data_IF_728405319360
#
_entry.id   IF_728405319360
#
_cell.length_a   1.000
_cell.length_b   1.000
_cell.length_c   1.000
_cell.angle_alpha   90.00
_cell.angle_beta   90.00
_cell.angle_gamma   90.00
#
_symmetry.space_group_name_H-M   'P 1'
#
loop_
_entity.id
_entity.type
_entity.pdbx_description
1 polymer ?
#
# COMPACT_ATOMS: atom_id res chain seq x y z
N UNK A 1 20.96 31.60 8.37
CA UNK A 1 22.28 31.70 8.68
C UNK A 1 23.20 32.81 8.56
N UNK A 2 23.99 33.26 9.64
CA UNK A 2 24.74 34.22 9.19
C UNK A 2 25.89 33.60 8.92
N UNK A 3 26.92 34.18 7.91
CA UNK A 3 28.62 33.39 8.21
C UNK A 3 28.91 33.33 9.14
N UNK A 4 29.77 31.59 9.23
CA UNK A 4 30.34 31.57 10.24
C UNK A 4 30.00 30.98 11.71
N UNK A 5 28.55 30.81 12.38
CA UNK A 5 28.64 29.86 13.72
C UNK A 5 28.30 31.23 14.68
N UNK A 6 27.38 32.64 14.49
CA UNK A 6 27.02 33.10 15.44
C UNK A 6 25.67 32.69 15.28
N UNK A 7 25.09 32.36 16.76
CA UNK A 7 23.73 31.80 16.83
C UNK A 7 22.74 32.96 16.22
N UNK A 8 22.15 31.81 14.86
CA UNK A 8 21.21 32.53 13.65
C UNK A 8 20.21 33.00 13.68
N UNK A 9 19.87 34.21 13.06
CA UNK A 9 18.78 35.40 13.76
C UNK A 9 17.70 34.63 13.45
N UNK A 10 16.34 34.93 14.57
CA UNK A 10 15.31 33.79 14.06
C UNK A 10 14.58 34.46 12.76
N UNK A 11 14.00 32.92 12.38
CA UNK A 11 13.06 33.03 11.49
C UNK A 11 12.61 34.06 11.11
N UNK A 12 12.06 34.45 9.70
CA UNK A 12 10.58 35.13 9.55
C UNK A 12 9.81 34.64 9.98
N UNK A 13 8.61 35.80 10.62
CA UNK A 13 7.50 34.97 11.04
C UNK A 13 6.56 33.64 9.72
N UNK A 14 6.60 32.97 10.42
CA UNK A 14 5.50 31.69 9.31
C UNK A 14 4.19 31.67 10.18
N UNK A 15 3.36 32.84 9.32
CA UNK A 15 1.56 32.74 9.61
C UNK A 15 0.99 31.40 9.38
N UNK A 16 0.62 30.66 9.90
CA UNK A 16 -0.31 30.14 9.86
C UNK A 16 -2.09 29.89 9.70
N UNK A 17 -2.81 29.53 9.20
CA UNK A 17 -4.45 30.07 9.58
C UNK A 17 -4.53 30.29 10.68
N UNK A 18 -5.46 31.13 10.78
CA UNK A 18 -6.00 32.36 12.05
C UNK A 18 -4.77 32.95 12.25
N UNK A 19 -5.04 33.31 13.89
CA UNK A 19 -3.97 34.17 14.50
C UNK A 19 -2.54 33.68 15.18
N UNK A 20 -2.20 32.47 14.42
CA UNK A 20 -1.22 32.05 14.98
C UNK A 20 0.17 32.41 14.26
N UNK A 21 1.11 32.65 14.54
CA UNK A 21 2.33 32.46 14.33
C UNK A 21 3.82 31.98 14.93
N UNK A 22 4.89 31.41 13.93
CA UNK A 22 5.48 30.47 14.93
C UNK A 22 6.87 31.29 14.13
N UNK A 23 8.01 31.34 15.16
CA UNK A 23 8.89 31.77 15.16
C UNK A 23 10.18 30.79 15.28
N UNK A 24 11.39 30.31 14.04
CA UNK A 24 12.32 29.28 14.47
C UNK A 24 13.66 29.49 15.14
N UNK A 25 14.24 29.40 15.80
CA UNK A 25 15.58 29.59 16.27
C UNK A 25 16.33 28.09 15.70
N UNK A 26 17.70 28.41 14.95
CA UNK A 26 18.00 27.46 15.19
C UNK A 26 19.09 27.59 16.03
N UNK A 27 19.33 26.21 16.86
CA UNK A 27 19.84 26.31 18.20
C UNK A 27 21.36 25.70 17.90
N UNK A 28 21.11 24.44 17.11
CA UNK A 28 22.13 24.20 16.61
C UNK A 28 22.10 23.72 15.55
N UNK A 29 23.09 23.51 14.48
CA UNK A 29 23.12 22.82 13.14
C UNK A 29 24.26 21.76 13.04
N UNK A 30 23.37 20.79 12.91
CA UNK A 30 24.24 19.26 12.52
C UNK A 30 24.53 19.04 11.15
N UNK A 31 25.70 19.34 10.75
CA UNK A 31 25.80 18.85 8.96
C UNK A 31 25.52 17.78 8.14
N UNK A 32 24.71 18.00 7.65
CA UNK A 32 23.84 16.81 6.73
C UNK A 32 24.85 15.55 6.72
N UNK A 33 24.85 14.32 7.46
CA UNK A 33 25.42 13.74 7.14
C UNK A 33 24.67 11.75 6.33
N UNK A 34 25.43 11.86 5.04
CA UNK A 34 24.84 10.42 4.80
C UNK A 34 25.17 9.27 5.59
N UNK A 35 23.88 8.70 5.61
CA UNK A 35 24.30 7.21 6.85
C UNK A 35 25.59 6.23 5.93
N UNK A 36 26.57 5.86 6.75
CA UNK A 36 27.20 5.05 5.78
C UNK A 36 26.17 4.08 5.24
N UNK A 37 26.65 3.83 3.95
CA UNK A 37 25.94 2.55 3.29
C UNK A 37 26.04 1.19 3.76
N UNK A 38 26.98 0.87 4.74
CA UNK A 38 27.12 -0.21 5.80
C UNK A 38 25.81 -0.13 7.10
N UNK A 39 25.46 1.07 7.49
CA UNK A 39 24.11 1.51 8.67
C UNK A 39 22.94 0.97 7.79
N UNK A 40 23.01 0.84 6.21
CA UNK A 40 21.45 0.64 5.83
C UNK A 40 21.24 -0.28 4.76
N UNK A 41 22.55 -0.89 4.66
CA UNK A 41 22.48 -1.97 3.15
C UNK A 41 21.27 -2.91 4.22
N UNK A 42 21.76 -3.26 4.93
CA UNK A 42 20.49 -4.23 5.66
C UNK A 42 18.94 -3.73 5.30
N UNK A 43 18.84 -2.33 5.35
CA UNK A 43 17.64 -1.51 5.76
C UNK A 43 17.12 -2.15 3.85
N UNK A 44 17.83 -1.39 3.36
CA UNK A 44 17.74 -1.23 1.82
C UNK A 44 17.40 -2.66 0.95
N UNK A 45 18.16 -3.73 1.50
CA UNK A 45 17.77 -4.84 1.32
C UNK A 45 16.50 -5.61 1.46
N UNK A 46 15.94 -5.31 2.81
CA UNK A 46 14.93 -5.68 3.22
C UNK A 46 13.72 -4.56 2.28
N UNK A 47 13.82 -3.69 2.27
CA UNK A 47 12.61 -3.00 1.28
C UNK A 47 12.85 -3.60 -0.16
N UNK A 48 13.99 -4.08 -0.48
CA UNK A 48 13.96 -4.50 -2.40
C UNK A 48 13.37 -5.28 -2.21
N UNK A 49 13.85 -6.60 -1.25
CA UNK A 49 13.20 -7.69 -1.20
C UNK A 49 11.64 -7.95 -1.23
N UNK A 50 11.19 -6.78 -0.24
CA UNK A 50 9.92 -6.85 0.46
C UNK A 50 9.32 -6.20 -0.76
N UNK A 51 9.65 -4.89 -1.43
CA UNK A 51 9.00 -4.80 -2.62
C UNK A 51 8.88 -5.71 -3.98
N UNK A 52 9.74 -6.25 -4.24
CA UNK A 52 9.94 -7.30 -5.49
C UNK A 52 8.81 -8.61 -5.17
N UNK A 53 8.41 -8.96 -3.47
CA UNK A 53 7.82 -9.89 -3.28
C UNK A 53 6.77 -9.15 -3.71
N UNK A 54 6.18 -8.04 -3.25
CA UNK A 54 5.01 -7.57 -3.79
C UNK A 54 4.35 -7.48 -4.65
N UNK A 55 5.58 -6.94 -5.70
CA UNK A 55 5.41 -6.72 -7.25
C UNK A 55 4.80 -8.28 -8.19
N UNK A 56 5.93 -9.13 -6.98
CA UNK A 56 5.48 -10.91 -8.24
C UNK A 56 3.73 -11.14 -7.04
N UNK A 57 3.97 -11.01 -6.05
CA UNK A 57 2.05 -11.54 -6.01
C UNK A 57 0.97 -10.49 -6.96
N UNK A 58 1.50 -9.34 -6.88
CA UNK A 58 0.49 -8.31 -8.45
C UNK A 58 0.55 -9.23 -9.38
N UNK A 59 1.45 -9.27 -10.02
CA UNK A 59 1.32 -10.27 -11.14
C UNK A 59 1.13 -11.23 -11.58
N UNK A 60 1.40 -12.61 -9.91
CA UNK A 60 0.75 -13.64 -10.10
C UNK A 60 -1.29 -13.64 -9.98
N UNK A 61 -1.22 -12.17 -8.90
CA UNK A 61 -2.67 -11.93 -9.04
C UNK A 61 -3.57 -11.73 -10.25
N UNK A 62 -2.92 -10.87 -10.91
CA UNK A 62 -2.96 -10.39 -12.65
C UNK A 62 -3.29 -11.89 -13.70
N UNK A 63 -2.32 -12.23 -13.28
CA UNK A 63 -2.50 -13.47 -13.86
C UNK A 63 -3.47 -14.89 -13.67
N UNK A 64 -3.78 -14.93 -12.53
CA UNK A 64 -4.25 -15.82 -11.94
C UNK A 64 -5.62 -15.29 -12.34
N UNK A 65 -6.35 -13.56 -12.37
CA UNK A 65 -7.64 -12.84 -12.49
C UNK A 65 -8.24 -13.23 -13.88
N UNK A 66 -6.95 -12.87 -14.86
CA UNK A 66 -7.33 -13.71 -16.13
C UNK A 66 -7.54 -14.87 -16.46
N UNK A 67 -6.81 -15.78 -15.81
CA UNK A 67 -7.39 -17.11 -15.92
C UNK A 67 -8.85 -17.58 -15.66
N UNK A 68 -9.26 -16.92 -13.95
CA UNK A 68 -10.50 -16.99 -13.49
C UNK A 68 -11.52 -16.55 -14.88
N UNK A 69 -11.30 -15.51 -15.38
CA UNK A 69 -11.81 -14.51 -16.33
C UNK A 69 -11.86 -15.37 -17.56
N UNK A 70 -11.11 -16.07 -18.18
CA UNK A 70 -11.26 -16.99 -19.38
C UNK A 70 -11.47 -18.75 -18.65
N UNK A 71 -12.19 -18.92 -17.66
CA UNK A 71 -12.74 -19.94 -17.22
C UNK A 71 -11.84 -21.07 -16.68
N UNK A 72 -10.60 -20.63 -16.86
CA UNK A 72 -9.13 -21.72 -16.45
C UNK A 72 -8.67 -21.43 -14.96
N UNK A 73 -9.43 -20.59 -14.72
CA UNK A 73 -8.89 -20.22 -12.73
C UNK A 73 -8.99 -21.44 -12.24
N UNK A 74 -9.56 -22.37 -11.70
CA UNK A 74 -9.58 -23.66 -11.00
C UNK A 74 -7.91 -24.27 -10.86
N UNK A 75 -7.99 -24.42 -11.98
CA UNK A 75 -6.54 -25.37 -12.67
C UNK A 75 -5.08 -23.70 -11.93
N UNK A 76 -5.25 -22.76 -12.48
CA UNK A 76 -4.25 -21.94 -12.06
C UNK A 76 -4.06 -21.79 -10.56
N UNK A 77 -5.78 -21.46 -9.73
CA UNK A 77 -5.87 -21.99 -8.48
C UNK A 77 -4.78 -23.03 -7.72
N UNK A 78 -5.36 -23.83 -8.16
CA UNK A 78 -4.99 -25.43 -7.59
C UNK A 78 -3.09 -25.37 -7.55
N UNK A 79 -2.68 -24.77 -8.75
CA UNK A 79 -1.51 -24.76 -9.10
C UNK A 79 -0.15 -23.78 -8.89
N UNK A 80 -0.97 -22.76 -8.06
CA UNK A 80 -0.97 -21.74 -6.80
C UNK A 80 -0.64 -22.23 -5.65
N UNK A 81 -1.41 -23.51 -5.66
CA UNK A 81 -1.95 -24.17 -3.84
C UNK A 81 -3.10 -22.78 -3.04
N UNK A 82 -4.06 -22.29 -4.55
CA UNK A 82 -4.17 -21.34 -3.42
C UNK A 82 -5.98 -21.53 -3.84
N UNK A 83 -7.00 -21.16 -2.69
CA UNK A 83 -8.41 -21.86 -2.43
C UNK A 83 -8.92 -20.44 -2.20
N UNK A 84 -10.50 -20.65 -2.82
CA UNK A 84 -11.19 -19.73 -2.02
C UNK A 84 -11.77 -19.75 -0.77
N UNK A 85 -11.83 -18.94 0.46
CA UNK A 85 -12.60 -19.35 1.41
C UNK A 85 -14.11 -19.27 1.54
N UNK A 86 -14.75 -19.75 3.02
CA UNK A 86 -15.53 -19.40 3.14
C UNK A 86 -16.68 -18.50 2.32
N UNK A 87 -17.65 -18.29 2.24
CA UNK A 87 -18.65 -17.21 1.95
C UNK A 87 -18.57 -16.28 2.59
N UNK A 88 -18.30 -14.78 2.90
CA UNK A 88 -18.17 -13.88 3.79
C UNK A 88 -19.50 -12.90 3.27
N UNK A 89 -19.83 -12.11 4.33
CA UNK A 89 -20.83 -11.54 4.19
C UNK A 89 -20.55 -9.84 4.47
N UNK A 90 -20.28 -9.15 3.28
CA UNK A 90 -19.68 -8.21 3.36
C UNK A 90 -20.40 -6.24 3.69
N UNK A 91 -20.77 -6.01 4.82
CA UNK A 91 -21.24 -4.60 4.78
C UNK A 91 -20.62 -3.33 4.04
N UNK A 92 -21.58 -2.92 2.82
CA UNK A 92 -20.97 -1.42 1.92
C UNK A 92 -20.39 -0.59 2.86
N UNK A 93 -21.30 -0.74 4.54
CA UNK A 93 -20.56 0.39 5.61
C UNK A 93 -19.38 0.32 6.29
N UNK A 94 -18.82 -1.12 5.74
CA UNK A 94 -17.55 -1.37 6.75
C UNK A 94 -16.19 -0.99 6.43
N UNK A 95 -15.51 -0.72 7.06
CA UNK A 95 -13.85 -0.37 6.98
C UNK A 95 -13.39 -0.97 6.36
N UNK A 96 -12.96 -2.49 5.60
CA UNK A 96 -12.27 -3.06 5.27
C UNK A 96 -12.11 -2.55 3.69
N UNK A 97 -11.08 -2.82 3.74
CA UNK A 97 -10.85 -2.58 2.15
C UNK A 97 -11.19 -3.62 1.10
N UNK A 98 -11.50 -4.43 1.04
CA UNK A 98 -12.00 -5.45 0.51
C UNK A 98 -13.61 -5.84 0.44
N UNK A 99 -14.45 -4.88 1.18
CA UNK A 99 -15.37 -4.44 1.33
C UNK A 99 -15.79 -3.42 -0.07
N UNK A 100 -14.70 -2.58 0.16
CA UNK A 100 -14.69 -1.39 -1.10
C UNK A 100 -14.61 -2.05 -2.49
N UNK A 101 -13.79 -2.95 -2.29
CA UNK A 101 -13.50 -3.54 -3.52
C UNK A 101 -14.64 -3.98 -3.87
N UNK A 102 -15.10 -5.32 -3.32
CA UNK A 102 -16.50 -6.06 -4.05
C UNK A 102 -17.57 -5.43 -4.00
N UNK A 103 -17.78 -4.21 -3.77
CA UNK A 103 -18.80 -3.24 -4.33
C UNK A 103 -18.41 -2.54 -5.73
N UNK A 104 -17.24 -2.29 -5.69
CA UNK A 104 -16.32 -1.65 -7.33
C UNK A 104 -16.63 -2.21 -8.30
N UNK A 105 -16.83 -3.79 -8.38
CA UNK A 105 -16.81 -4.58 -9.33
C UNK A 105 -18.56 -4.88 -9.99
N UNK A 106 -18.77 -5.29 -11.07
CA UNK A 106 -19.98 -5.28 -11.58
C UNK A 106 -20.36 -6.11 -10.70
N UNK A 107 -22.24 -5.85 -10.91
CA UNK A 107 -22.81 -6.67 -10.20
C UNK A 107 -23.27 -8.72 -11.00
N UNK A 108 -22.85 -9.01 -10.26
CA UNK A 108 -22.50 -10.62 -10.75
C UNK A 108 -24.37 -10.97 -11.64
N UNK A 109 -24.18 -11.66 -12.46
CA UNK A 109 -25.37 -12.13 -13.06
C UNK A 109 -25.06 -13.49 -12.08
N UNK A 110 -27.04 -14.14 -12.46
CA UNK A 110 -27.12 -15.62 -11.85
C UNK A 110 -25.89 -16.63 -12.75
N UNK A 111 -25.15 -17.38 -11.56
CA UNK A 111 -24.42 -17.95 -11.67
C UNK A 111 -23.14 -18.00 -12.13
N UNK A 112 -23.17 -16.39 -12.77
CA UNK A 112 -21.70 -15.97 -13.26
C UNK A 112 -20.73 -15.18 -12.22
N UNK A 113 -19.78 -15.55 -11.34
CA UNK A 113 -19.19 -15.30 -10.43
C UNK A 113 -18.13 -14.10 -11.17
N UNK A 114 -18.16 -13.17 -10.42
CA UNK A 114 -17.22 -11.79 -10.71
C UNK A 114 -15.98 -11.43 -9.99
N UNK A 115 -14.70 -11.75 -10.68
CA UNK A 115 -13.43 -11.68 -9.94
C UNK A 115 -12.66 -10.14 -9.63
N UNK A 116 -12.23 -9.78 -8.38
CA UNK A 116 -11.65 -8.80 -8.37
C UNK A 116 -10.26 -9.25 -7.81
N UNK A 117 -9.11 -7.94 -7.71
CA UNK A 117 -7.65 -8.01 -6.62
C UNK A 117 -7.59 -6.96 -6.35
N UNK A 118 -7.19 -7.21 -4.96
CA UNK A 118 -6.95 -6.14 -4.06
C UNK A 118 -5.87 -6.22 -3.22
N UNK A 119 -6.15 -5.08 -2.30
CA UNK A 119 -5.39 -5.02 -0.84
C UNK A 119 -6.39 -5.35 0.26
N UNK A 120 -5.79 -6.52 1.57
CA UNK A 120 -6.09 -6.38 2.73
C UNK A 120 -5.32 -5.43 3.57
N UNK A 121 -5.80 -5.48 5.11
CA UNK A 121 -5.54 -4.04 5.58
C UNK A 121 -3.43 -4.37 6.15
N UNK A 122 -3.51 -5.42 6.01
CA UNK A 122 -2.05 -6.00 6.05
C UNK A 122 -1.37 -5.18 4.75
N UNK A 123 -1.44 -5.53 3.35
CA UNK A 123 -0.92 -4.79 2.62
C UNK A 123 -0.74 -5.93 1.46
N UNK A 124 -1.27 -7.27 2.00
CA UNK A 124 -1.48 -8.58 1.15
C UNK A 124 -2.02 -8.03 0.14
N UNK A 125 -1.99 -8.49 -1.31
CA UNK A 125 -2.61 -9.03 -2.21
C UNK A 125 -3.84 -10.17 -2.27
N UNK A 126 -4.97 -9.71 -2.15
CA UNK A 126 -6.06 -11.13 -2.59
C UNK A 126 -6.55 -10.76 -3.53
N UNK A 127 -7.26 -11.99 -3.57
CA UNK A 127 -8.20 -12.27 -4.71
C UNK A 127 -9.55 -12.58 -4.62
N UNK A 128 -10.09 -11.73 -4.60
CA UNK A 128 -12.00 -11.85 -4.30
C UNK A 128 -12.93 -12.20 -5.59
N UNK A 129 -13.79 -13.12 -5.34
CA UNK A 129 -14.90 -13.95 -5.82
C UNK A 129 -16.19 -13.35 -5.50
N UNK A 130 -16.93 -12.74 -5.96
CA UNK A 130 -18.79 -12.28 -5.94
C UNK A 130 -19.29 -13.41 -6.79
N UNK A 131 -20.00 -13.85 -5.96
CA UNK A 131 -21.36 -14.23 -6.34
C UNK A 131 -22.76 -13.91 -5.80
N UNK A 132 -24.11 -13.93 -6.53
CA UNK A 132 -25.08 -14.17 -6.14
C UNK A 132 -25.80 -15.21 -5.96
#
# INVERSE_FOLDING_TARGET
MGENGAPGSNSDIITVDGDRAFVLRISEHKAEAVKPLAEVKAQVSDIVKHNKAEQQAKLDADKLLAALKDGKGDEAMKAAGLSFGAPQTLSRTGQDPLSQLAFTLPLPQQGKPVYGVGSNMQGDVVLVRWMK
#
